data_IF_990818584474
#
_entry.id   IF_990818584474
#
_cell.length_a   1.000
_cell.length_b   1.000
_cell.length_c   1.000
_cell.angle_alpha   90.00
_cell.angle_beta   90.00
_cell.angle_gamma   90.00
#
_symmetry.space_group_name_H-M   'P 1'
#
loop_
_entity.id
_entity.type
_entity.pdbx_description
1 polymer ?
#
# COMPACT_ATOMS: atom_id res chain seq x y z
N UNK A 1 -16.65 -3.16 -19.42
CA UNK A 1 -17.47 -2.06 -19.51
C UNK A 1 -18.39 -1.77 -17.85
N UNK A 2 -19.20 -0.73 -18.02
CA UNK A 2 -19.50 0.13 -16.79
C UNK A 2 -20.28 -0.94 -15.95
N UNK A 3 -20.68 -2.17 -16.62
CA UNK A 3 -21.09 -3.13 -15.56
C UNK A 3 -20.35 -3.68 -14.59
N UNK A 4 -18.98 -3.67 -14.99
CA UNK A 4 -18.21 -4.58 -14.65
C UNK A 4 -17.25 -3.51 -13.15
N UNK A 5 -17.26 -2.34 -13.66
CA UNK A 5 -16.69 -1.51 -12.96
C UNK A 5 -17.53 -1.33 -11.39
N UNK A 6 -19.22 -0.98 -11.91
CA UNK A 6 -19.71 -0.86 -10.69
C UNK A 6 -20.16 -2.30 -9.63
N UNK A 7 -19.94 -3.15 -10.46
CA UNK A 7 -19.96 -4.49 -9.91
C UNK A 7 -18.50 -4.42 -8.69
N UNK A 8 -17.35 -4.24 -8.98
CA UNK A 8 -16.26 -3.84 -7.82
C UNK A 8 -16.57 -2.91 -7.09
N UNK A 9 -17.04 -1.81 -7.33
CA UNK A 9 -17.62 -0.48 -6.46
C UNK A 9 -18.47 -0.80 -5.62
N UNK A 10 -19.45 -1.55 -6.26
CA UNK A 10 -20.92 -1.64 -5.27
C UNK A 10 -20.33 -3.00 -4.18
N UNK A 11 -19.55 -4.18 -4.76
CA UNK A 11 -19.16 -5.02 -3.39
C UNK A 11 -18.15 -4.22 -2.41
N UNK A 12 -17.04 -3.29 -3.01
CA UNK A 12 -16.39 -2.58 -2.36
C UNK A 12 -16.88 -1.45 -1.18
N UNK A 13 -18.22 -1.22 -1.45
CA UNK A 13 -19.16 -0.43 -0.73
C UNK A 13 -20.12 -0.86 0.29
N UNK A 14 -20.59 -1.93 0.12
CA UNK A 14 -20.75 -3.02 0.59
C UNK A 14 -20.35 -3.75 2.02
N UNK A 15 -19.22 -3.64 1.93
CA UNK A 15 -18.39 -4.08 2.97
C UNK A 15 -17.28 -2.70 3.64
N UNK A 16 -17.51 -1.52 3.08
CA UNK A 16 -17.47 -0.46 3.60
C UNK A 16 -15.95 -0.37 3.63
N UNK A 17 -15.24 -0.44 2.06
CA UNK A 17 -13.54 -0.50 1.87
C UNK A 17 -13.66 0.03 1.05
N UNK A 18 -12.75 1.41 1.61
CA UNK A 18 -12.06 1.77 -0.42
C UNK A 18 -11.46 1.40 -1.19
N UNK A 19 -11.25 1.65 -2.14
CA UNK A 19 -10.55 0.42 -3.65
C UNK A 19 -10.27 1.53 -4.49
N UNK A 20 -9.32 1.71 -5.21
CA UNK A 20 -8.30 2.48 -5.92
C UNK A 20 -8.32 1.39 -7.15
N UNK A 21 -9.38 2.05 -8.55
CA UNK A 21 -9.40 1.82 -9.82
C UNK A 21 -8.34 2.95 -10.80
N UNK A 22 -7.75 1.86 -11.51
CA UNK A 22 -6.67 2.22 -12.63
C UNK A 22 -7.24 2.12 -13.91
N UNK A 23 -7.47 3.69 -14.50
CA UNK A 23 -8.41 3.79 -15.75
C UNK A 23 -7.29 3.54 -16.99
N UNK A 24 -7.72 2.94 -17.80
CA UNK A 24 -7.32 3.73 -18.94
C UNK A 24 -7.72 4.51 -19.78
N UNK A 25 -6.94 5.37 -20.72
CA UNK A 25 -7.58 7.09 -20.98
C UNK A 25 -8.78 6.72 -22.06
N UNK A 26 -9.03 5.20 -22.61
CA UNK A 26 -10.32 4.92 -23.51
C UNK A 26 -11.94 4.55 -22.35
N UNK A 27 -11.27 4.39 -21.11
CA UNK A 27 -12.24 4.18 -19.93
C UNK A 27 -12.56 5.26 -19.09
N UNK A 28 -12.25 6.60 -19.56
CA UNK A 28 -12.74 7.51 -19.11
C UNK A 28 -13.85 7.95 -19.11
N UNK A 29 -14.53 7.50 -19.72
CA UNK A 29 -16.03 7.64 -20.14
C UNK A 29 -16.52 6.78 -19.28
N UNK A 30 -16.07 6.02 -18.68
CA UNK A 30 -17.05 5.53 -17.79
C UNK A 30 -17.14 5.92 -16.13
N UNK A 31 -16.67 7.21 -16.29
CA UNK A 31 -16.10 7.63 -14.70
C UNK A 31 -16.81 9.02 -15.09
N UNK A 32 -17.78 10.22 -15.44
CA UNK A 32 -17.71 11.24 -15.00
C UNK A 32 -17.49 12.27 -14.07
N UNK A 33 -16.65 13.34 -14.13
CA UNK A 33 -16.13 14.08 -13.10
C UNK A 33 -16.39 14.30 -11.93
N UNK A 34 -18.08 14.17 -11.86
CA UNK A 34 -18.84 14.41 -10.59
C UNK A 34 -19.33 13.17 -9.96
N UNK A 35 -18.77 12.22 -10.48
CA UNK A 35 -18.92 10.84 -10.23
C UNK A 35 -17.57 10.64 -9.45
N UNK A 36 -16.73 11.07 -9.94
CA UNK A 36 -14.64 10.48 -9.73
C UNK A 36 -15.19 11.44 -8.73
N UNK A 37 -15.86 12.56 -8.14
CA UNK A 37 -15.77 12.77 -7.06
C UNK A 37 -16.25 13.03 -6.04
N UNK A 38 -17.69 12.46 -6.27
CA UNK A 38 -18.45 11.52 -5.35
C UNK A 38 -18.04 10.08 -4.77
N UNK A 39 -17.27 9.67 -5.95
CA UNK A 39 -16.60 7.72 -5.14
C UNK A 39 -14.99 8.49 -4.28
N UNK A 40 -14.61 9.50 -4.31
CA UNK A 40 -13.86 10.24 -3.67
C UNK A 40 -13.99 10.88 -2.83
N UNK A 41 -14.58 11.08 -2.35
CA UNK A 41 -15.28 11.76 -1.19
C UNK A 41 -16.09 10.48 -0.08
N UNK A 42 -16.09 9.50 -0.80
CA UNK A 42 -16.02 7.98 0.01
C UNK A 42 -15.02 7.42 0.18
N UNK A 43 -14.13 7.33 -0.17
CA UNK A 43 -12.74 6.93 -0.08
C UNK A 43 -12.28 6.11 -1.09
N UNK A 44 -12.86 6.08 -2.15
CA UNK A 44 -12.50 5.46 -3.40
C UNK A 44 -11.74 6.35 -4.38
N UNK A 45 -10.51 5.90 -4.96
CA UNK A 45 -9.66 6.48 -5.43
C UNK A 45 -9.25 6.25 -6.97
N UNK A 46 -9.00 6.85 -7.82
CA UNK A 46 -8.71 6.89 -8.87
C UNK A 46 -7.51 6.97 -9.37
N UNK A 47 -6.64 5.96 -10.48
CA UNK A 47 -5.63 6.11 -10.95
C UNK A 47 -5.36 5.94 -12.10
N UNK A 48 -4.32 6.49 -12.86
CA UNK A 48 -3.94 6.08 -14.39
C UNK A 48 -3.40 4.52 -14.55
N UNK A 49 -3.86 4.35 -16.19
CA UNK A 49 -3.26 2.73 -16.21
C UNK A 49 -2.85 2.87 -17.76
N UNK A 50 -1.78 3.43 -18.03
CA UNK A 50 -0.84 3.49 -18.63
C UNK A 50 -0.64 2.45 -19.93
N UNK A 51 -0.14 1.86 -21.15
CA UNK A 51 0.25 1.67 -21.93
C UNK A 51 1.95 2.03 -21.99
N UNK A 52 2.33 2.65 -21.52
CA UNK A 52 3.76 3.36 -21.43
C UNK A 52 5.05 2.30 -21.84
N UNK A 53 4.92 1.25 -20.57
CA UNK A 53 5.73 0.34 -20.16
C UNK A 53 6.08 -0.75 -21.51
N UNK A 54 4.89 -0.51 -22.71
CA UNK A 54 4.96 -1.46 -24.13
C UNK A 54 5.30 -0.66 -25.06
N UNK A 55 5.99 0.80 -24.48
CA UNK A 55 6.84 1.53 -26.60
C UNK A 55 8.29 1.46 -26.35
N UNK A 56 8.45 1.20 -27.63
CA UNK A 56 9.52 0.58 -27.93
C UNK A 56 10.68 1.54 -27.96
N UNK A 57 10.84 2.93 -27.28
CA UNK A 57 11.77 3.48 -26.80
C UNK A 57 11.22 4.15 -25.14
N UNK A 58 12.68 4.79 -24.93
CA UNK A 58 12.16 5.79 -23.69
C UNK A 58 11.36 6.96 -23.85
N UNK A 59 12.03 7.75 -24.71
CA UNK A 59 11.43 8.38 -25.86
C UNK A 59 9.92 8.62 -25.85
N UNK A 60 9.61 7.71 -26.75
CA UNK A 60 8.30 7.33 -26.87
C UNK A 60 7.29 6.81 -25.39
N UNK A 61 8.02 6.22 -24.79
CA UNK A 61 7.51 6.04 -23.30
C UNK A 61 7.36 7.39 -22.23
N UNK A 62 8.39 8.15 -22.54
CA UNK A 62 7.77 9.64 -21.72
C UNK A 62 6.89 10.06 -22.39
N UNK A 63 6.85 10.43 -24.01
CA UNK A 63 5.47 11.11 -24.49
C UNK A 63 4.28 10.46 -23.99
N UNK A 64 4.16 9.28 -24.43
CA UNK A 64 3.05 8.17 -23.73
C UNK A 64 2.79 8.77 -22.49
N UNK A 65 3.22 8.44 -21.42
CA UNK A 65 3.15 8.97 -20.08
C UNK A 65 2.60 10.82 -19.82
N UNK A 66 3.21 11.44 -20.80
CA UNK A 66 2.34 12.84 -20.82
C UNK A 66 1.36 12.78 -21.59
N UNK A 67 1.19 12.27 -22.33
CA UNK A 67 -0.43 11.88 -23.25
C UNK A 67 -1.13 11.32 -22.21
N UNK A 68 -1.25 10.68 -21.98
CA UNK A 68 -2.58 9.62 -21.12
C UNK A 68 -2.36 10.46 -19.85
N UNK A 69 -1.17 10.97 -19.05
CA UNK A 69 -1.53 11.09 -17.34
C UNK A 69 -2.42 12.94 -17.41
N UNK A 70 -2.07 13.97 -19.22
CA UNK A 70 -3.00 14.42 -19.47
C UNK A 70 -4.51 14.49 -19.71
N UNK A 71 -4.35 13.34 -20.73
CA UNK A 71 -5.89 12.80 -20.44
C UNK A 71 -6.83 12.78 -19.28
N UNK A 72 -6.14 12.31 -18.60
CA UNK A 72 -6.71 12.22 -17.01
C UNK A 72 -6.84 13.43 -16.08
N UNK A 73 -5.71 14.75 -16.38
CA UNK A 73 -5.79 15.72 -15.60
C UNK A 73 -6.96 16.65 -16.64
N UNK A 74 -6.75 16.51 -18.27
CA UNK A 74 -8.15 17.50 -18.69
C UNK A 74 -9.61 16.95 -18.52
N UNK A 75 -9.36 15.50 -18.43
CA UNK A 75 -10.79 15.22 -17.82
C UNK A 75 -11.38 15.48 -16.55
N UNK A 76 -10.81 15.12 -15.09
CA UNK A 76 -11.01 15.02 -13.87
C UNK A 76 -10.37 16.77 -13.34
N UNK A 77 -9.18 17.54 -13.45
CA UNK A 77 -9.28 18.64 -13.52
C UNK A 77 -8.17 18.62 -12.25
N UNK A 78 -7.12 17.42 -12.38
CA UNK A 78 -6.55 16.82 -11.33
C UNK A 78 -5.44 16.03 -11.42
N UNK A 79 -3.99 15.82 -11.14
CA UNK A 79 -3.25 14.68 -11.82
C UNK A 79 -3.77 13.74 -11.50
N UNK A 80 -3.34 12.67 -11.63
CA UNK A 80 -3.90 11.15 -10.80
C UNK A 80 -2.46 10.83 -10.37
N UNK A 81 -2.89 10.47 -9.05
CA UNK A 81 -1.79 10.75 -7.83
C UNK A 81 -0.96 9.02 -7.86
N UNK A 82 -1.76 8.23 -7.99
CA UNK A 82 -1.54 6.68 -8.81
C UNK A 82 -1.64 6.34 -9.80
N UNK A 83 -0.49 5.28 -9.81
CA UNK A 83 -0.50 4.46 -11.39
C UNK A 83 -0.31 3.12 -11.03
N UNK A 84 -0.79 2.27 -12.40
CA UNK A 84 -0.39 1.11 -12.44
C UNK A 84 -0.32 0.74 -13.96
N UNK A 85 0.96 0.36 -14.20
CA UNK A 85 1.20 0.31 -16.09
C UNK A 85 0.32 -0.95 -16.37
N UNK A 86 0.20 -0.73 -17.87
CA UNK A 86 -0.48 -2.15 -17.86
C UNK A 86 0.36 -3.02 -18.59
N UNK A 87 0.12 -4.29 -17.88
CA UNK A 87 0.85 -5.83 -17.69
C UNK A 87 1.86 -5.67 -16.78
N UNK A 88 1.84 -4.88 -16.10
CA UNK A 88 3.25 -4.35 -14.71
C UNK A 88 4.26 -4.57 -15.20
N UNK A 89 4.38 -3.82 -16.79
CA UNK A 89 6.19 -3.73 -17.77
C UNK A 89 6.64 -2.81 -16.98
N UNK A 90 7.63 -3.36 -16.08
CA UNK A 90 8.81 -1.74 -15.32
C UNK A 90 9.33 -1.89 -17.23
N UNK A 91 10.48 -0.67 -17.31
CA UNK A 91 11.07 -0.34 -18.18
C UNK A 91 11.85 0.18 -17.75
N UNK A 92 13.44 0.52 -18.01
CA UNK A 92 14.58 1.16 -17.50
C UNK A 92 15.01 1.20 -16.05
N UNK A 93 15.63 1.76 -15.82
CA UNK A 93 16.03 1.38 -14.25
C UNK A 93 15.39 2.53 -13.16
N UNK A 94 15.39 3.80 -13.31
CA UNK A 94 14.31 4.89 -12.92
C UNK A 94 13.64 5.60 -13.70
N UNK A 95 13.72 5.22 -15.37
CA UNK A 95 13.06 6.59 -16.08
C UNK A 95 11.87 5.92 -15.84
N UNK A 96 11.14 5.32 -15.66
CA UNK A 96 9.94 4.65 -15.65
C UNK A 96 9.18 5.99 -14.40
N UNK A 97 9.95 5.65 -13.33
CA UNK A 97 9.51 6.55 -11.98
C UNK A 97 9.92 7.79 -12.35
N UNK A 98 11.03 8.29 -12.91
CA UNK A 98 11.04 9.90 -13.19
C UNK A 98 10.11 10.55 -13.84
N UNK A 99 9.70 9.60 -15.04
CA UNK A 99 8.31 9.95 -15.75
C UNK A 99 6.80 9.95 -15.14
N UNK A 100 6.53 9.16 -14.66
CA UNK A 100 6.14 9.16 -13.45
C UNK A 100 5.60 10.24 -12.85
N UNK A 101 6.48 10.73 -11.92
CA UNK A 101 7.10 11.60 -11.07
C UNK A 101 6.86 13.10 -11.63
N UNK A 102 7.10 13.30 -12.96
CA UNK A 102 7.21 14.65 -13.69
C UNK A 102 5.55 14.65 -13.68
N UNK A 103 4.28 13.93 -14.30
CA UNK A 103 3.60 13.49 -14.40
C UNK A 103 2.38 13.97 -13.16
N UNK A 104 2.98 13.74 -11.85
CA UNK A 104 2.06 14.35 -10.74
C UNK A 104 2.17 12.96 -9.63
N UNK A 105 2.56 11.54 -10.50
CA UNK A 105 2.48 10.11 -9.49
C UNK A 105 3.39 10.29 -8.45
N UNK A 106 2.40 9.91 -7.33
CA UNK A 106 3.27 9.77 -6.38
C UNK A 106 3.23 8.27 -5.78
N UNK A 107 2.84 7.31 -6.53
CA UNK A 107 2.60 6.06 -6.20
C UNK A 107 2.12 5.72 -7.73
N UNK A 108 3.57 4.12 -7.73
CA UNK A 108 3.03 3.29 -8.48
C UNK A 108 3.01 1.96 -8.07
N UNK A 109 2.26 0.67 -8.50
CA UNK A 109 2.07 -0.27 -8.70
C UNK A 109 2.32 -1.16 -9.72
N UNK A 110 3.06 -1.21 -10.46
CA UNK A 110 3.35 -1.77 -11.17
C UNK A 110 4.32 -3.28 -11.22
N UNK A 111 5.29 -2.80 -9.76
CA UNK A 111 5.75 -4.24 -9.27
C UNK A 111 5.11 -5.28 -9.38
N UNK A 112 5.24 -6.48 -9.23
CA UNK A 112 4.26 -7.17 -9.30
C UNK A 112 5.14 -8.96 -8.83
N UNK A 113 4.66 -9.29 -7.48
CA UNK A 113 5.56 -10.17 -6.99
C UNK A 113 4.77 -11.76 -7.53
N UNK A 114 3.22 -11.36 -7.90
CA UNK A 114 2.68 -12.69 -7.77
C UNK A 114 2.44 -13.53 -8.76
N UNK A 115 2.52 -12.93 -10.48
CA UNK A 115 2.48 -13.00 -12.04
C UNK A 115 3.21 -14.10 -12.35
N UNK A 116 3.76 -13.47 -12.15
CA UNK A 116 4.81 -14.60 -12.72
C UNK A 116 5.92 -15.02 -11.68
N UNK A 117 6.37 -16.52 -11.91
CA UNK A 117 6.99 -17.23 -10.77
C UNK A 117 8.40 -17.01 -11.03
N UNK A 118 8.98 -16.63 -12.27
CA UNK A 118 10.08 -16.61 -12.36
C UNK A 118 10.59 -14.69 -12.05
N UNK A 119 11.22 -14.13 -11.40
CA UNK A 119 11.68 -12.84 -11.15
C UNK A 119 10.47 -12.07 -10.41
N UNK A 120 10.08 -12.38 -9.33
CA UNK A 120 9.02 -11.27 -8.57
C UNK A 120 10.21 -10.00 -8.44
N UNK A 121 9.68 -9.10 -8.69
CA UNK A 121 9.90 -7.57 -8.48
C UNK A 121 10.11 -7.80 -6.46
N UNK A 122 10.98 -7.02 -6.05
CA UNK A 122 11.07 -7.04 -4.72
C UNK A 122 9.86 -7.82 -4.37
N UNK A 123 9.82 -9.05 -3.38
CA UNK A 123 8.77 -8.88 -2.30
C UNK A 123 9.17 -9.09 -1.26
N UNK A 124 9.68 -7.97 -1.10
CA UNK A 124 10.86 -7.95 0.87
C UNK A 124 9.18 -7.75 1.50
N UNK A 125 9.82 -6.89 2.32
CA UNK A 125 8.84 -6.43 3.39
C UNK A 125 6.97 -6.28 3.29
N UNK A 126 7.12 -5.81 1.89
CA UNK A 126 5.57 -5.31 1.74
C UNK A 126 5.53 -3.69 1.76
N UNK A 127 6.24 -3.18 2.30
CA UNK A 127 6.20 -1.80 2.48
C UNK A 127 6.90 -1.11 1.19
N UNK A 128 6.54 -0.35 1.20
CA UNK A 128 6.59 0.69 -0.07
C UNK A 128 8.09 1.32 -0.43
N UNK A 129 8.81 1.09 -1.16
CA UNK A 129 10.01 1.81 -1.64
C UNK A 129 10.07 2.46 -2.68
N UNK A 130 11.12 3.80 -2.26
CA UNK A 130 11.43 4.83 -3.27
C UNK A 130 12.79 4.47 -4.01
N UNK A 131 12.58 5.12 -5.44
CA UNK A 131 13.77 4.49 -5.98
C UNK A 131 15.38 5.75 -5.85
N UNK A 132 16.19 5.42 -6.06
CA UNK A 132 17.10 6.00 -6.29
C UNK A 132 17.86 6.39 -7.38
N UNK A 133 18.22 7.23 -7.78
CA UNK A 133 18.68 7.88 -9.27
C UNK A 133 20.26 7.31 -9.67
N UNK A 134 20.79 7.67 -10.11
CA UNK A 134 22.28 7.09 -11.02
C UNK A 134 23.27 8.26 -10.02
N UNK A 135 22.67 9.38 -10.01
CA UNK A 135 23.35 10.76 -9.34
C UNK A 135 23.45 10.25 -7.35
N UNK A 136 22.37 9.19 -7.28
CA UNK A 136 22.34 9.01 -5.56
C UNK A 136 20.94 10.37 -5.39
N UNK A 137 20.30 10.94 -6.25
CA UNK A 137 18.58 11.92 -5.51
C UNK A 137 17.60 10.35 -5.76
N UNK A 138 17.18 10.75 -4.36
CA UNK A 138 16.18 9.50 -4.49
C UNK A 138 14.74 10.63 -4.52
N UNK A 139 13.90 9.53 -5.54
CA UNK A 139 12.62 10.24 -6.02
C UNK A 139 11.80 10.50 -5.59
N UNK A 140 11.10 11.37 -5.54
CA UNK A 140 9.80 11.28 -4.43
C UNK A 140 8.49 10.40 -5.47
N UNK A 141 8.29 9.58 -5.26
CA UNK A 141 7.55 8.80 -5.91
C UNK A 141 7.65 7.65 -5.10
N UNK A 142 6.80 6.47 -4.38
CA UNK A 142 6.49 5.39 -4.36
C UNK A 142 6.54 4.10 -5.12
N UNK A 143 7.06 3.16 -4.81
CA UNK A 143 6.66 1.88 -5.46
C UNK A 143 5.83 1.57 -4.26
N UNK A 144 4.72 0.36 -5.19
CA UNK A 144 3.89 -0.52 -3.67
C UNK A 144 4.00 -1.64 -4.76
N UNK A 145 4.81 -3.08 -4.15
CA UNK A 145 4.66 -4.27 -5.05
C UNK A 145 3.14 -4.81 -5.05
N UNK A 146 3.10 -5.51 -5.69
CA UNK A 146 1.73 -6.10 -5.97
C UNK A 146 1.92 -7.29 -5.57
N UNK A 147 1.83 -7.99 -4.70
CA UNK A 147 1.43 -9.51 -3.67
C UNK A 147 0.65 -10.40 -4.95
N UNK A 148 -0.53 -10.10 -5.43
CA UNK A 148 -1.47 -11.24 -6.06
C UNK A 148 -2.61 -10.32 -7.19
N UNK A 149 -2.41 -10.97 -8.02
CA UNK A 149 -3.01 -10.96 -9.45
C UNK A 149 -4.28 -12.19 -9.68
N UNK A 150 -5.81 -11.44 -10.16
CA UNK A 150 -6.21 -12.32 -10.87
C UNK A 150 -6.14 -13.35 -11.96
N UNK A 151 -5.28 -12.81 -12.48
CA UNK A 151 -4.69 -13.34 -14.02
C UNK A 151 -3.41 -15.04 -13.17
N UNK A 152 -3.48 -15.48 -12.23
CA UNK A 152 -3.03 -16.29 -11.31
C UNK A 152 -4.09 -17.17 -11.42
N UNK A 153 -5.03 -16.90 -12.27
CA UNK A 153 -6.47 -17.82 -11.94
C UNK A 153 -7.17 -17.98 -13.26
N UNK A 154 -7.43 -17.16 -14.10
CA UNK A 154 -8.03 -17.17 -15.26
C UNK A 154 -7.05 -16.94 -16.31
N UNK A 155 -5.66 -16.34 -16.66
CA UNK A 155 -4.97 -17.04 -17.61
C UNK A 155 -4.42 -18.43 -18.04
N UNK A 156 -4.50 -18.86 -18.99
CA UNK A 156 -3.82 -20.05 -19.20
C UNK A 156 -2.33 -20.30 -18.93
N UNK A 157 -2.23 -21.45 -18.86
CA UNK A 157 -0.51 -22.26 -17.95
C UNK A 157 0.51 -21.62 -18.05
N UNK A 158 0.23 -20.41 -19.78
CA UNK A 158 1.68 -19.73 -19.48
C UNK A 158 2.55 -19.12 -18.83
N UNK A 159 1.42 -18.76 -17.66
CA UNK A 159 2.18 -17.42 -16.84
C UNK A 159 2.17 -17.89 -15.44
N UNK A 160 1.54 -19.12 -14.80
CA UNK A 160 1.36 -19.50 -13.53
C UNK A 160 0.61 -20.97 -13.87
N UNK A 161 0.55 -21.21 -12.48
CA UNK A 161 -0.17 -22.65 -12.61
C UNK A 161 -1.53 -21.86 -12.08
N UNK A 162 -2.35 -22.77 -13.16
CA UNK A 162 -4.04 -22.19 -12.73
C UNK A 162 -4.46 -22.61 -11.58
N UNK A 163 -4.58 -21.40 -10.50
CA UNK A 163 -5.66 -22.48 -9.21
C UNK A 163 -6.72 -21.92 -9.17
N UNK A 164 -7.52 -22.94 -8.52
CA UNK A 164 -8.87 -22.95 -8.60
C UNK A 164 -9.17 -21.94 -7.35
N UNK A 165 -10.42 -21.45 -7.35
CA UNK A 165 -11.20 -20.21 -6.55
C UNK A 165 -10.82 -20.73 -5.11
N UNK A 166 -10.85 -21.88 -4.82
CA UNK A 166 -10.51 -21.79 -3.00
C UNK A 166 -9.18 -21.81 -2.93
N UNK A 167 -8.13 -22.62 -3.99
CA UNK A 167 -6.60 -22.41 -3.75
C UNK A 167 -6.51 -20.26 -3.57
N UNK A 168 -7.14 -20.14 -4.40
CA UNK A 168 -6.74 -18.31 -4.94
C UNK A 168 -7.16 -18.05 -3.42
N UNK A 169 -8.01 -18.57 -2.72
CA UNK A 169 -8.58 -17.98 -1.62
C UNK A 169 -8.01 -17.74 -0.33
N UNK A 170 -7.17 -19.22 0.04
CA UNK A 170 -6.16 -19.99 0.86
C UNK A 170 -4.52 -19.43 0.55
N UNK A 171 -4.64 -19.28 -0.23
CA UNK A 171 -3.06 -18.48 -0.92
C UNK A 171 -3.18 -17.45 -0.51
N UNK A 172 -4.08 -16.23 -0.81
CA UNK A 172 -4.20 -15.02 -0.57
C UNK A 172 -4.42 -14.61 0.82
N UNK A 173 -5.45 -16.06 1.71
CA UNK A 173 -4.73 -15.68 3.44
C UNK A 173 -4.07 -15.59 4.02
N UNK A 174 -2.79 -17.02 3.23
CA UNK A 174 -1.91 -17.15 3.94
C UNK A 174 -0.98 -15.64 3.67
N UNK A 175 -1.01 -15.06 2.57
CA UNK A 175 -0.31 -13.45 2.24
C UNK A 175 -0.50 -12.56 3.22
N UNK A 176 -1.93 -12.77 3.50
CA UNK A 176 -2.97 -11.92 4.44
C UNK A 176 -1.93 -11.72 5.98
N UNK A 177 -2.24 -12.98 5.90
CA UNK A 177 -2.05 -13.60 7.34
C UNK A 177 -0.81 -13.52 7.72
N UNK A 178 0.56 -13.36 6.63
CA UNK A 178 2.16 -12.91 6.24
C UNK A 178 2.03 -11.26 6.91
N UNK A 179 1.30 -10.48 6.30
CA UNK A 179 1.65 -9.16 6.36
C UNK A 179 1.16 -8.89 7.70
N UNK A 180 -0.15 -9.32 8.32
CA UNK A 180 -0.86 -8.57 9.58
C UNK A 180 -0.02 -9.39 10.97
N UNK A 181 0.58 -11.05 10.52
CA UNK A 181 1.13 -11.74 11.81
C UNK A 181 2.57 -11.27 11.45
N UNK A 182 3.42 -11.36 10.59
CA UNK A 182 5.21 -11.88 10.93
C UNK A 182 5.84 -9.91 10.56
N UNK A 183 4.96 -9.58 9.61
CA UNK A 183 5.73 -8.56 8.92
C UNK A 183 4.88 -7.20 8.89
N UNK A 184 3.60 -7.13 9.99
CA UNK A 184 3.25 -5.80 10.00
C UNK A 184 3.03 -5.17 8.91
N UNK A 185 3.09 -5.18 7.70
CA UNK A 185 2.96 -4.89 7.24
C UNK A 185 1.86 -4.54 5.71
N UNK A 186 1.75 -4.27 4.29
CA UNK A 186 0.60 -3.87 3.67
C UNK A 186 0.12 -5.59 3.06
N UNK A 187 -1.40 -5.59 2.46
CA UNK A 187 -1.33 -6.54 1.97
C UNK A 187 -1.93 -6.56 0.41
N UNK A 188 -1.23 -6.03 -0.74
CA UNK A 188 -2.07 -5.39 -1.60
C UNK A 188 -2.25 -6.19 -2.55
N UNK A 189 -3.18 -6.66 -2.56
CA UNK A 189 -3.77 -7.75 -4.46
C UNK A 189 -4.21 -6.80 -5.51
N UNK A 190 -4.61 -7.39 -6.68
CA UNK A 190 -5.41 -6.30 -7.91
C UNK A 190 -6.25 -7.71 -8.67
N UNK A 191 -7.10 -6.64 -9.01
CA UNK A 191 -7.72 -7.55 -10.14
C UNK A 191 -8.28 -6.60 -11.24
N UNK A 192 -8.84 -7.54 -11.94
CA UNK A 192 -9.58 -6.79 -13.37
C UNK A 192 -11.13 -6.95 -12.96
N UNK A 193 -12.17 -6.10 -13.44
CA UNK A 193 -12.73 -5.46 -13.12
C UNK A 193 -13.85 -6.69 -13.86
N UNK A 194 -13.33 -7.16 -15.06
CA UNK A 194 -14.25 -7.90 -15.71
C UNK A 194 -14.14 -9.50 -15.28
N UNK A 195 -13.29 -9.55 -14.49
CA UNK A 195 -12.73 -10.96 -14.30
C UNK A 195 -13.64 -11.56 -12.86
N UNK A 196 -14.50 -10.55 -12.65
CA UNK A 196 -15.81 -10.45 -11.59
C UNK A 196 -17.29 -10.76 -12.18
N UNK A 197 -17.24 -10.81 -13.64
CA UNK A 197 -18.55 -11.61 -14.00
C UNK A 197 -18.79 -12.70 -13.81
N UNK A 198 -20.19 -12.90 -13.58
CA UNK A 198 -20.82 -14.52 -13.62
C UNK A 198 -20.24 -15.15 -14.80
N UNK A 199 -19.23 -16.30 -14.65
CA UNK A 199 -19.06 -17.18 -15.24
C UNK A 199 -18.01 -18.04 -14.88
N UNK A 200 -17.78 -19.64 -15.19
CA UNK A 200 -16.97 -20.54 -14.11
C UNK A 200 -15.90 -20.45 -13.56
N UNK A 201 -14.52 -19.20 -13.98
CA UNK A 201 -13.94 -18.56 -13.47
C UNK A 201 -13.93 -17.50 -12.97
N UNK A 202 -14.96 -17.42 -12.34
CA UNK A 202 -15.29 -15.59 -11.96
C UNK A 202 -14.49 -15.63 -10.67
N UNK A 203 -14.15 -14.53 -10.21
CA UNK A 203 -13.24 -14.28 -9.01
C UNK A 203 -13.91 -13.46 -8.10
N UNK A 204 -15.27 -13.18 -8.06
CA UNK A 204 -16.17 -12.60 -7.40
C UNK A 204 -16.02 -13.24 -6.12
N UNK A 205 -16.00 -14.70 -5.65
CA UNK A 205 -16.21 -15.41 -4.99
C UNK A 205 -14.80 -14.80 -3.95
N UNK A 206 -13.60 -14.81 -4.92
CA UNK A 206 -12.32 -14.60 -4.01
C UNK A 206 -12.79 -13.20 -3.39
N UNK A 207 -12.72 -12.29 -4.28
CA UNK A 207 -12.98 -11.24 -3.71
C UNK A 207 -13.94 -10.65 -2.29
N UNK A 208 -15.06 -11.09 -2.57
CA UNK A 208 -15.78 -11.12 -1.43
C UNK A 208 -14.99 -12.00 -0.37
N UNK A 209 -14.35 -13.28 -0.15
CA UNK A 209 -13.97 -14.00 0.68
C UNK A 209 -12.92 -13.02 1.57
N UNK A 210 -12.27 -12.36 0.77
CA UNK A 210 -10.56 -11.60 0.71
C UNK A 210 -11.14 -10.35 1.65
N UNK A 211 -12.26 -9.51 1.18
CA UNK A 211 -13.13 -8.30 1.91
C UNK A 211 -13.60 -9.21 3.54
N UNK A 212 -14.41 -10.34 3.12
CA UNK A 212 -14.70 -10.30 4.41
C UNK A 212 -13.95 -10.94 5.55
N UNK A 213 -12.82 -11.96 5.04
CA UNK A 213 -11.40 -12.46 5.70
C UNK A 213 -10.55 -11.22 6.64
N UNK A 214 -9.81 -10.18 5.18
CA UNK A 214 -9.36 -9.24 6.03
C UNK A 214 -10.10 -7.98 6.98
N UNK A 215 -11.31 -7.97 6.87
CA UNK A 215 -12.12 -7.23 8.01
C UNK A 215 -12.11 -7.98 8.82
N UNK A 216 -12.39 -9.29 9.12
CA UNK A 216 -12.49 -9.86 10.21
C UNK A 216 -11.28 -10.05 11.32
N UNK A 217 -10.17 -10.07 10.63
CA UNK A 217 -8.64 -9.74 10.87
C UNK A 217 -8.33 -8.54 11.23
N UNK A 218 -9.31 -7.70 10.78
CA UNK A 218 -8.82 -6.48 11.50
C UNK A 218 -8.04 -5.30 10.69
N UNK A 219 -7.94 -5.64 9.20
CA UNK A 219 -7.05 -4.96 8.30
C UNK A 219 -7.55 -3.33 8.26
N UNK A 220 -6.46 -2.30 8.37
CA UNK A 220 -7.16 -1.07 7.96
C UNK A 220 -7.19 -0.95 6.86
N UNK A 221 -7.88 -1.04 5.21
CA UNK A 221 -8.14 -0.32 4.19
C UNK A 221 -8.29 0.44 4.48
N UNK A 222 -7.03 1.07 2.88
CA UNK A 222 -6.80 2.68 2.16
C UNK A 222 -6.89 2.73 1.03
N UNK A 223 -7.26 3.63 0.43
CA UNK A 223 -7.44 3.92 -1.06
C UNK A 223 -5.35 4.32 -1.22
N UNK A 224 -4.75 4.25 -2.61
CA UNK A 224 -3.63 4.31 -2.92
C UNK A 224 -3.15 5.40 -2.83
N UNK A 225 -4.17 6.64 -2.71
CA UNK A 225 -3.92 8.12 -2.28
C UNK A 225 -3.74 8.43 -0.85
N UNK A 226 -4.78 7.43 0.01
CA UNK A 226 -4.71 7.24 1.03
C UNK A 226 -3.41 6.84 1.97
N UNK A 227 -2.75 5.57 1.07
CA UNK A 227 -1.53 5.41 1.27
C UNK A 227 -0.18 5.97 1.35
N UNK A 228 -0.61 6.85 0.37
CA UNK A 228 0.58 7.87 -0.05
C UNK A 228 0.50 8.94 1.31
N UNK A 229 -0.52 9.45 1.69
CA UNK A 229 -1.09 10.43 2.96
C UNK A 229 0.16 9.66 4.72
N UNK A 230 -0.62 8.35 4.12
CA UNK A 230 0.17 7.96 5.83
C UNK A 230 1.65 7.87 4.93
N UNK A 231 2.28 7.50 4.22
CA UNK A 231 3.70 7.31 4.43
C UNK A 231 4.00 8.76 4.14
N UNK A 232 3.75 9.57 3.74
CA UNK A 232 4.42 10.94 4.20
C UNK A 232 4.25 11.47 5.30
N UNK A 233 2.97 11.03 5.40
CA UNK A 233 2.86 11.64 7.68
C UNK A 233 3.61 10.76 8.35
N UNK A 234 3.93 9.50 8.14
CA UNK A 234 4.80 8.41 9.11
C UNK A 234 6.08 9.43 8.70
N UNK A 235 6.75 9.87 7.75
CA UNK A 235 8.31 10.46 7.14
C UNK A 235 8.37 11.17 7.43
N UNK A 236 6.99 12.07 7.96
CA UNK A 236 7.91 13.45 8.47
C UNK A 236 7.79 13.39 10.21
N UNK A 237 7.61 12.54 10.67
CA UNK A 237 7.86 12.12 12.06
C UNK A 237 9.21 11.92 12.53
N UNK A 238 9.85 13.39 13.35
CA UNK A 238 11.39 13.61 13.73
C UNK A 238 11.20 13.15 14.94
N UNK A 239 12.58 12.31 15.24
CA UNK A 239 13.04 12.37 16.58
C UNK A 239 13.34 13.60 17.11
N UNK A 240 12.87 14.69 18.48
CA UNK A 240 13.53 15.95 18.27
C UNK A 240 14.66 16.11 19.92
N UNK A 241 13.97 14.47 20.62
CA UNK A 241 14.86 14.25 21.76
C UNK A 241 14.52 12.84 22.10
N UNK A 242 15.97 12.45 22.70
CA UNK A 242 16.51 10.99 23.16
C UNK A 242 16.87 10.75 24.62
N UNK A 243 16.55 10.11 25.54
CA UNK A 243 17.54 9.98 26.46
C UNK A 243 17.19 8.57 26.96
N UNK A 244 18.00 7.88 27.43
CA UNK A 244 18.14 6.25 27.87
C UNK A 244 18.89 6.48 29.03
N UNK A 245 18.26 5.87 30.65
CA UNK A 245 18.83 5.66 31.93
C UNK A 245 19.27 4.80 31.96
N UNK A 246 20.58 4.25 32.17
CA UNK A 246 20.66 2.47 32.60
C UNK A 246 20.62 2.03 33.94
N UNK A 247 20.30 3.19 34.86
CA UNK A 247 19.83 2.19 36.07
C UNK A 247 18.27 1.95 36.26
N UNK A 248 17.87 2.97 35.68
CA UNK A 248 16.33 2.91 35.61
C UNK A 248 15.79 2.12 34.54
N UNK A 249 16.71 1.79 33.60
CA UNK A 249 16.46 0.99 32.26
C UNK A 249 15.02 1.83 31.55
N UNK A 250 15.47 3.04 31.10
CA UNK A 250 14.42 3.98 31.02
C UNK A 250 14.43 4.53 29.82
N UNK A 251 13.79 4.63 28.51
CA UNK A 251 13.59 5.40 27.31
C UNK A 251 13.38 6.25 27.51
N UNK A 252 13.50 7.91 26.69
CA UNK A 252 12.63 8.62 26.88
C UNK A 252 12.64 9.14 25.65
N UNK A 253 11.77 9.47 24.47
CA UNK A 253 11.48 9.92 23.12
C UNK A 253 10.28 11.38 22.76
N UNK A 254 11.35 11.98 22.63
CA UNK A 254 9.87 12.90 21.14
C UNK A 254 9.96 12.88 20.77
N UNK A 255 8.44 12.77 20.02
CA UNK A 255 8.50 12.66 18.43
C UNK A 255 7.65 13.63 17.75
N UNK A 256 8.24 14.56 16.72
CA UNK A 256 7.13 15.61 16.39
C UNK A 256 6.97 15.05 15.06
N UNK A 257 5.95 15.13 14.41
CA UNK A 257 4.40 15.02 13.14
C UNK A 257 4.85 16.09 12.81
N UNK A 258 5.69 16.29 10.86
CA UNK A 258 5.52 17.59 10.48
C UNK A 258 4.31 17.45 9.17
N UNK A 259 3.33 16.45 9.66
CA UNK A 259 2.12 16.53 8.89
C UNK A 259 1.30 15.46 9.60
N UNK A 260 0.25 15.72 9.53
CA UNK A 260 -0.53 14.84 10.14
C UNK A 260 -0.46 13.05 9.82
N UNK A 261 -0.66 12.14 10.81
CA UNK A 261 -1.05 10.63 10.50
C UNK A 261 -1.84 10.08 11.45
N UNK A 262 -2.57 9.12 10.99
CA UNK A 262 -3.49 8.27 11.83
C UNK A 262 -2.30 6.95 11.74
N UNK A 263 -2.46 5.86 13.22
CA UNK A 263 -1.73 4.80 13.33
C UNK A 263 -0.23 4.71 13.39
N UNK A 264 0.34 6.18 13.33
CA UNK A 264 1.92 5.94 13.13
C UNK A 264 2.22 4.79 14.17
N UNK A 265 3.62 4.15 14.34
CA UNK A 265 4.19 2.87 14.84
C UNK A 265 5.12 2.67 15.43
N UNK A 266 5.40 3.19 16.64
CA UNK A 266 6.88 2.55 16.84
C UNK A 266 7.47 1.44 17.31
N UNK A 267 8.53 0.42 16.71
CA UNK A 267 8.64 -0.92 16.99
C UNK A 267 9.98 -0.77 17.88
N UNK A 268 10.07 -1.33 19.06
CA UNK A 268 11.22 -1.18 20.09
C UNK A 268 11.32 -2.72 20.37
N UNK A 269 12.35 -3.12 20.81
CA UNK A 269 12.89 -4.79 21.24
C UNK A 269 11.36 -4.64 22.53
N UNK A 270 11.17 -6.08 22.44
CA UNK A 270 10.24 -6.39 23.73
C UNK A 270 11.24 -6.32 24.67
N UNK A 271 12.43 -7.38 24.38
CA UNK A 271 13.31 -7.75 25.75
C UNK A 271 14.97 -7.10 25.46
N UNK A 272 15.23 -6.00 26.12
CA UNK A 272 16.95 -5.08 25.76
C UNK A 272 17.67 -5.42 27.30
N UNK A 273 19.04 -6.18 27.22
CA UNK A 273 19.64 -6.45 28.15
C UNK A 273 19.48 -6.88 28.98
N UNK A 274 18.21 -8.43 28.47
CA UNK A 274 17.83 -9.41 29.40
C UNK A 274 16.51 -8.88 30.33
N UNK A 275 16.14 -7.23 30.21
CA UNK A 275 15.10 -6.99 30.88
C UNK A 275 13.73 -7.11 29.74
N UNK A 276 12.35 -7.15 30.26
CA UNK A 276 11.55 -7.60 29.12
C UNK A 276 10.91 -5.69 29.68
N UNK A 277 10.01 -5.39 28.43
CA UNK A 277 8.78 -4.32 28.51
C UNK A 277 8.22 -4.30 30.19
N UNK A 278 8.43 -3.28 30.61
CA UNK A 278 7.40 -3.34 31.98
C UNK A 278 6.24 -2.39 32.19
N UNK A 279 6.36 -1.14 30.83
CA UNK A 279 5.33 -0.28 30.97
C UNK A 279 6.02 0.62 29.39
N UNK A 280 4.85 0.91 29.31
CA UNK A 280 4.65 2.57 28.63
C UNK A 280 4.21 3.51 28.72
N UNK A 281 4.26 4.74 28.15
CA UNK A 281 3.66 5.93 28.68
C UNK A 281 3.43 6.76 27.34
N UNK A 282 2.47 7.33 26.72
CA UNK A 282 2.27 8.59 25.98
C UNK A 282 1.88 9.34 27.10
N UNK A 283 2.45 10.62 26.71
CA UNK A 283 2.06 11.89 27.26
C UNK A 283 1.68 12.21 28.90
N UNK A 284 2.61 11.02 29.46
CA UNK A 284 2.53 10.59 31.14
C UNK A 284 1.10 9.38 31.47
N UNK A 285 0.45 9.05 30.38
CA UNK A 285 -0.49 7.92 30.00
C UNK A 285 -0.14 6.81 30.01
N UNK A 286 -0.67 5.53 31.08
CA UNK A 286 0.00 4.58 30.67
C UNK A 286 -0.90 3.92 29.26
N UNK A 287 -0.40 3.32 28.35
CA UNK A 287 -0.50 2.49 27.15
C UNK A 287 -0.28 0.99 27.28
N UNK A 288 -0.60 0.55 26.27
CA UNK A 288 -0.71 -1.05 26.47
C UNK A 288 0.64 -1.48 25.79
N UNK A 289 1.35 -2.60 26.34
CA UNK A 289 2.63 -2.35 25.56
C UNK A 289 2.72 -4.37 25.74
N UNK A 290 1.98 -4.92 24.89
CA UNK A 290 2.19 -6.49 24.44
C UNK A 290 3.51 -6.75 23.62
N UNK A 291 3.64 -7.90 24.02
CA UNK A 291 5.20 -8.56 23.08
C UNK A 291 4.11 -9.14 21.66
N UNK A 292 4.40 -8.95 20.45
CA UNK A 292 4.42 -9.71 19.54
C UNK A 292 5.63 -9.86 18.47
N UNK A 293 5.54 -11.17 17.92
CA UNK A 293 6.53 -11.49 16.90
C UNK A 293 6.43 -11.30 15.73
N UNK A 294 7.45 -10.57 15.49
CA UNK A 294 7.35 -9.73 14.20
C UNK A 294 8.79 -10.27 13.41
N UNK A 295 9.10 -10.82 12.56
CA UNK A 295 10.53 -11.11 11.61
C UNK A 295 11.08 -11.96 12.89
N UNK A 296 10.53 -12.93 13.25
CA UNK A 296 11.45 -13.99 14.56
C UNK A 296 11.62 -13.30 15.33
N UNK A 297 11.51 -11.57 16.00
CA UNK A 297 11.54 -11.32 16.97
C UNK A 297 10.58 -10.70 17.85
N UNK A 298 10.86 -10.42 19.43
CA UNK A 298 9.87 -9.94 19.97
C UNK A 298 9.83 -8.87 20.32
N UNK A 299 9.14 -8.29 19.74
CA UNK A 299 9.04 -6.65 19.47
C UNK A 299 7.53 -6.22 20.32
N UNK A 300 7.79 -4.95 20.86
CA UNK A 300 6.23 -3.76 21.40
C UNK A 300 6.30 -3.03 20.12
N UNK A 301 4.89 -2.95 19.99
CA UNK A 301 4.53 -2.54 18.90
C UNK A 301 3.66 -1.02 19.72
N UNK A 302 4.09 0.43 19.66
CA UNK A 302 3.43 1.49 19.85
C UNK A 302 3.00 2.18 19.21
N UNK A 303 1.35 2.59 19.24
CA UNK A 303 0.72 3.13 17.93
C UNK A 303 0.09 4.35 18.27
N UNK A 304 0.08 5.31 17.86
CA UNK A 304 -0.85 6.55 18.07
C UNK A 304 -1.25 7.62 16.63
N UNK A 305 -1.36 8.46 16.97
CA UNK A 305 -2.40 9.35 15.90
C UNK A 305 -1.36 10.63 16.23
N UNK A 306 -0.84 11.57 14.85
CA UNK A 306 -0.44 12.60 15.37
C UNK A 306 -0.85 13.69 14.13
N UNK A 307 -1.26 15.02 14.59
CA UNK A 307 -1.58 16.02 13.94
C UNK A 307 -0.64 16.69 13.48
N UNK A 308 -0.25 17.91 12.14
CA UNK A 308 0.45 18.42 11.92
C UNK A 308 1.08 19.37 13.14
N UNK A 309 2.39 19.18 13.46
CA UNK A 309 3.25 19.81 13.93
C UNK A 309 3.07 19.47 15.74
N UNK A 310 2.58 18.57 15.36
CA UNK A 310 2.22 18.03 17.25
C UNK A 310 3.37 16.98 17.48
N UNK A 311 3.88 17.16 18.21
CA UNK A 311 4.91 16.76 19.81
C UNK A 311 3.78 15.44 20.55
N UNK A 312 4.81 14.49 20.47
CA UNK A 312 4.21 13.37 21.63
C UNK A 312 5.63 13.05 22.33
N UNK A 313 5.18 12.75 23.36
CA UNK A 313 6.48 12.08 24.28
C UNK A 313 6.26 11.06 25.05
N UNK A 314 6.87 10.13 24.73
CA UNK A 314 7.18 8.12 25.02
C UNK A 314 8.15 8.27 26.28
N UNK A 315 7.97 7.71 26.84
CA UNK A 315 8.54 6.79 28.23
C UNK A 315 8.15 5.33 27.94
N UNK A 316 9.54 4.56 27.97
CA UNK A 316 9.31 3.46 28.20
C UNK A 316 10.32 2.83 29.06
N UNK A 317 9.24 1.92 29.95
CA UNK A 317 10.93 1.30 30.95
C UNK A 317 10.86 -0.58 30.66
N UNK A 318 11.89 -0.95 30.64
CA UNK A 318 12.26 -2.60 30.63
C UNK A 318 12.34 -2.51 32.02
N UNK A 319 12.26 -3.70 32.88
CA UNK A 319 11.94 -4.11 34.11
C UNK A 319 12.67 -5.69 34.48
N UNK A 320 12.63 -6.13 35.49
CA UNK A 320 12.92 -7.80 35.90
C UNK A 320 11.97 -8.62 35.89
N UNK A 321 11.73 -9.60 34.78
CA UNK A 321 10.33 -10.45 34.82
C UNK A 321 10.33 -10.87 36.22
#
# INVERSE_FOLDING_TARGET
>A
SARDFWNVIGTADRYGVPFTTYLKPEHHELVEPELERSLSERGHDFGQHPFAGMMPSLEEMRENFREEMGSFRDRYGHDPITNRGHGTIWVGWTEQAKYLRENGVRLDTSFSGGRYHRGAYVNGSGLPVKFMDEDGTLLDIYEQNTMFCDDNWTTDKTFAPALTIDEGIEYSKWQADGAIDRFNTVYHPYCHPQATRPAPRSIQRWFEAMLEYCTGRGFHFVSGTGWVDFNDGRRSIEMTSYSFDEDSMTMEITLNAGSSVDGATIALPYVYAGYAVSGARLDGHPVVAEPRELEGRNQVLLSTDYKAGESRDWRIQWGSR
#
